data_IF_058844125329
#
_entry.id   IF_058844125329
#
_cell.length_a   1.000
_cell.length_b   1.000
_cell.length_c   1.000
_cell.angle_alpha   90.00
_cell.angle_beta   90.00
_cell.angle_gamma   90.00
#
_symmetry.space_group_name_H-M   'P 1'
#
loop_
_entity.id
_entity.type
_entity.pdbx_description
1 polymer ?
#
# COMPACT_ATOMS: atom_id res chain seq x y z
N UNK A 1 12.20 -12.92 -0.25
CA UNK A 1 11.14 -11.81 -1.04
C UNK A 1 12.17 -11.27 -1.71
N UNK A 2 13.92 -10.75 -1.82
CA UNK A 2 14.73 -10.18 -2.64
C UNK A 2 14.99 -11.12 -3.39
N UNK A 3 14.94 -12.72 -2.94
CA UNK A 3 14.76 -13.54 -4.64
C UNK A 3 14.02 -13.79 -5.35
N UNK A 4 12.84 -13.93 -4.58
CA UNK A 4 11.56 -14.02 -5.55
C UNK A 4 11.56 -12.89 -6.68
N UNK A 5 11.77 -11.21 -6.22
CA UNK A 5 12.11 -10.34 -6.85
C UNK A 5 12.87 -10.17 -7.73
N UNK A 6 14.38 -10.73 -7.48
CA UNK A 6 15.46 -11.21 -8.51
C UNK A 6 15.21 -12.02 -9.65
N UNK A 7 14.28 -13.15 -9.45
CA UNK A 7 13.51 -14.24 -10.22
C UNK A 7 12.57 -13.54 -11.43
N UNK A 8 11.52 -12.41 -10.81
CA UNK A 8 10.88 -11.98 -11.46
C UNK A 8 11.50 -10.48 -12.48
N UNK A 9 12.73 -10.20 -11.98
CA UNK A 9 13.34 -9.35 -12.45
C UNK A 9 14.05 -9.62 -13.40
N UNK A 10 14.40 -10.73 -13.61
CA UNK A 10 15.57 -11.92 -14.12
C UNK A 10 14.74 -12.50 -15.13
N UNK A 11 12.95 -13.06 -15.13
CA UNK A 11 12.37 -12.95 -16.08
C UNK A 11 11.94 -11.95 -16.88
N UNK A 12 11.99 -11.00 -16.64
CA UNK A 12 11.42 -9.68 -17.23
C UNK A 12 12.60 -8.77 -18.60
N UNK A 13 13.21 -9.52 -17.71
CA UNK A 13 14.84 -8.91 -18.55
C UNK A 13 14.56 -9.00 -19.76
N UNK A 14 14.27 -10.37 -20.37
CA UNK A 14 13.95 -11.21 -21.28
C UNK A 14 13.11 -9.46 -22.46
N UNK A 15 12.34 -9.21 -21.46
CA UNK A 15 11.25 -7.99 -22.36
C UNK A 15 11.48 -6.88 -22.26
N UNK A 16 12.46 -6.28 -21.71
CA UNK A 16 12.99 -4.96 -21.44
C UNK A 16 13.94 -4.75 -22.51
N UNK A 17 13.75 -4.13 -23.51
CA UNK A 17 14.71 -4.17 -24.41
C UNK A 17 15.81 -3.07 -24.59
N UNK A 18 15.14 -1.97 -23.40
CA UNK A 18 16.21 -0.64 -23.31
C UNK A 18 16.67 -0.52 -22.24
N UNK A 19 17.52 0.23 -21.54
CA UNK A 19 18.56 0.44 -20.16
C UNK A 19 17.20 1.23 -19.54
N UNK A 20 16.56 2.42 -20.18
CA UNK A 20 15.70 2.82 -19.22
C UNK A 20 14.23 2.29 -19.07
N UNK A 21 13.92 1.54 -19.81
CA UNK A 21 12.79 0.10 -19.15
C UNK A 21 13.40 -0.62 -18.25
N UNK A 22 14.78 -1.03 -18.55
CA UNK A 22 15.16 -1.74 -16.59
C UNK A 22 14.95 -1.00 -15.91
N UNK A 23 15.60 0.43 -15.82
CA UNK A 23 15.86 0.97 -14.79
C UNK A 23 14.34 1.48 -14.12
N UNK A 24 13.79 1.78 -15.24
CA UNK A 24 11.82 1.99 -14.47
C UNK A 24 11.01 1.21 -13.82
N UNK A 25 11.39 -0.29 -14.67
CA UNK A 25 10.98 -1.46 -13.47
C UNK A 25 11.95 -1.77 -12.69
N UNK A 26 13.19 -1.93 -12.39
CA UNK A 26 13.87 -1.69 -11.03
C UNK A 26 13.41 -0.67 -10.00
N UNK A 27 13.12 0.53 -10.84
CA UNK A 27 12.33 1.60 -10.08
C UNK A 27 11.17 1.53 -8.81
N UNK A 28 10.44 0.84 -9.96
CA UNK A 28 9.16 0.74 -9.46
C UNK A 28 8.93 -0.24 -8.38
N UNK A 29 9.71 -1.47 -8.54
CA UNK A 29 9.63 -2.53 -7.54
C UNK A 29 10.82 -2.43 -6.42
N UNK A 30 11.61 -1.38 -6.53
CA UNK A 30 12.22 -1.17 -5.62
C UNK A 30 11.45 -0.25 -4.39
N UNK A 31 10.12 0.89 -5.42
CA UNK A 31 9.33 1.22 -4.31
C UNK A 31 8.50 0.32 -3.60
N UNK A 32 7.82 -0.55 -4.48
CA UNK A 32 6.97 -1.69 -4.41
C UNK A 32 7.75 -2.51 -2.85
N UNK A 33 8.88 -2.77 -2.88
CA UNK A 33 9.23 -3.57 -1.73
C UNK A 33 9.53 -2.67 -0.64
N UNK A 34 10.21 -1.13 -0.60
CA UNK A 34 9.94 -0.20 0.19
C UNK A 34 8.70 0.19 1.27
N UNK A 35 7.57 0.61 0.05
CA UNK A 35 6.49 0.11 0.87
C UNK A 35 5.97 -0.86 1.43
N UNK A 36 6.10 -2.39 0.98
CA UNK A 36 6.00 -3.47 1.35
C UNK A 36 6.96 -3.80 3.22
N UNK A 37 7.93 -3.36 3.27
CA UNK A 37 8.48 -3.38 4.30
C UNK A 37 8.64 -2.16 5.29
N UNK A 38 7.92 -1.16 4.95
CA UNK A 38 7.22 0.19 5.92
C UNK A 38 5.79 -0.66 6.79
N UNK A 39 5.04 -1.06 5.36
CA UNK A 39 3.98 -1.17 5.93
C UNK A 39 4.07 -2.57 7.14
N UNK A 40 5.30 -3.24 6.44
CA UNK A 40 5.53 -4.41 7.81
C UNK A 40 6.10 -3.81 9.14
N UNK A 41 7.11 -3.13 8.84
CA UNK A 41 7.52 -2.14 9.91
C UNK A 41 6.31 -1.72 11.47
N UNK A 42 5.44 -0.91 10.53
CA UNK A 42 4.28 -0.45 11.01
C UNK A 42 3.25 -1.40 11.93
N UNK A 43 3.24 -2.53 11.12
CA UNK A 43 2.73 -4.17 11.79
C UNK A 43 3.69 -4.79 13.02
N UNK A 44 4.53 -4.11 13.13
CA UNK A 44 5.39 -5.04 14.07
C UNK A 44 5.18 -4.06 15.51
N UNK A 45 5.49 -3.02 15.08
CA UNK A 45 5.56 -1.47 15.83
C UNK A 45 4.25 -1.92 16.84
N UNK A 46 2.89 -2.13 16.01
CA UNK A 46 1.63 -2.26 16.41
C UNK A 46 1.12 -3.48 17.08
N UNK A 47 2.37 -4.45 17.14
CA UNK A 47 2.15 -5.76 17.43
C UNK A 47 0.92 -6.50 16.88
N UNK A 48 0.97 -5.99 15.84
CA UNK A 48 -0.01 -6.48 14.69
C UNK A 48 0.15 -7.66 13.69
N UNK A 49 1.22 -7.88 13.26
CA UNK A 49 1.72 -8.80 12.58
C UNK A 49 1.18 -10.51 12.31
N UNK A 50 1.00 -10.68 13.83
CA UNK A 50 0.39 -12.19 13.65
C UNK A 50 -1.05 -12.29 13.19
N UNK A 51 -1.89 -11.01 12.90
CA UNK A 51 -3.48 -10.97 12.17
C UNK A 51 -2.95 -10.50 11.24
N UNK A 52 -2.50 -9.72 10.67
CA UNK A 52 -2.22 -9.02 9.47
C UNK A 52 -1.14 -9.26 8.55
N UNK A 53 -0.89 -9.31 7.33
CA UNK A 53 -0.02 -9.21 6.28
C UNK A 53 0.14 -7.52 5.65
N UNK A 54 0.97 -7.35 5.10
CA UNK A 54 1.30 -5.70 4.34
C UNK A 54 -0.15 -5.39 3.35
N UNK A 55 0.05 -6.91 2.58
CA UNK A 55 -1.26 -7.01 1.58
C UNK A 55 -2.63 -7.25 2.42
N UNK A 56 -2.92 -7.92 3.57
CA UNK A 56 -4.48 -7.89 4.00
C UNK A 56 -4.91 -6.06 4.14
N UNK A 57 -3.18 -5.66 4.65
CA UNK A 57 -3.78 -3.99 5.03
C UNK A 57 -4.63 -3.20 3.71
N UNK A 58 -3.30 -3.52 2.95
CA UNK A 58 -4.04 -2.66 1.41
C UNK A 58 -5.25 -2.63 0.67
N UNK A 59 -5.24 -4.36 0.84
CA UNK A 59 -6.70 -4.76 0.43
C UNK A 59 -7.59 -4.29 1.30
N UNK A 60 -7.78 -4.03 2.21
CA UNK A 60 -8.65 -3.52 3.56
C UNK A 60 -8.60 -1.53 3.27
N UNK A 61 -7.31 -1.04 2.97
CA UNK A 61 -7.34 0.10 2.81
C UNK A 61 -8.19 0.72 1.20
N UNK A 62 -8.01 0.02 0.36
CA UNK A 62 -8.43 0.03 -1.39
C UNK A 62 -9.76 -0.10 -0.84
N UNK A 63 -10.61 -0.42 -0.01
CA UNK A 63 -12.27 -0.40 -0.20
C UNK A 63 -12.55 0.77 0.60
N UNK A 64 -11.84 2.17 0.86
CA UNK A 64 -12.25 3.24 0.96
C UNK A 64 -11.92 3.79 -0.30
N UNK A 65 -12.96 4.62 -0.69
CA UNK A 65 -12.67 5.84 -1.98
C UNK A 65 -12.92 7.09 -1.91
N UNK A 66 -11.89 7.75 -2.18
CA UNK A 66 -11.89 9.37 -2.86
C UNK A 66 -13.11 9.21 -3.88
N UNK A 67 -14.12 10.13 -3.56
CA UNK A 67 -15.34 9.85 -4.82
C UNK A 67 -15.11 12.00 -4.56
N UNK A 68 -14.78 11.98 -6.10
CA UNK A 68 -15.43 13.49 -6.10
C UNK A 68 -17.08 13.76 -7.26
N UNK A 69 -17.58 13.96 -6.46
CA UNK A 69 -18.72 14.51 -6.53
C UNK A 69 -19.13 15.93 -6.94
N UNK A 70 -19.03 16.67 -7.82
CA UNK A 70 -19.39 18.15 -8.76
C UNK A 70 -18.13 18.78 -7.71
N UNK A 71 -16.94 18.30 -8.00
CA UNK A 71 -16.35 19.12 -7.18
C UNK A 71 -15.53 19.03 -6.09
N UNK A 72 -16.56 18.47 -5.13
CA UNK A 72 -16.24 18.00 -3.66
C UNK A 72 -15.82 17.07 -3.74
N UNK A 73 -14.30 16.88 -3.22
CA UNK A 73 -13.85 15.31 -2.68
C UNK A 73 -14.76 14.87 -1.51
N UNK A 74 -15.25 13.80 -2.12
CA UNK A 74 -16.42 12.58 -0.58
C UNK A 74 -15.29 11.43 -0.78
N UNK A 75 -15.03 11.42 0.77
CA UNK A 75 -14.54 10.07 0.51
C UNK A 75 -15.53 9.42 1.02
N UNK A 76 -15.99 7.79 0.64
CA UNK A 76 -16.76 6.93 0.95
C UNK A 76 -16.63 6.59 2.35
N UNK A 77 -17.90 6.05 3.05
CA UNK A 77 -17.93 5.79 4.25
C UNK A 77 -16.44 4.93 4.72
N UNK A 78 -15.91 5.23 5.44
CA UNK A 78 -14.89 4.42 6.35
C UNK A 78 -15.42 3.44 7.08
N UNK A 79 -14.99 2.09 7.25
CA UNK A 79 -15.85 1.54 7.74
C UNK A 79 -15.11 1.84 9.37
N UNK A 80 -15.82 1.80 10.64
CA UNK A 80 -14.90 1.60 11.84
C UNK A 80 -14.11 0.34 12.17
N UNK A 81 -14.07 -0.64 11.60
CA UNK A 81 -12.83 -1.52 11.68
C UNK A 81 -11.31 -1.04 10.68
N UNK A 82 -11.96 -0.76 9.75
CA UNK A 82 -10.38 0.24 9.34
C UNK A 82 -9.79 1.68 9.84
N UNK A 83 -10.87 2.17 10.25
CA UNK A 83 -10.74 3.39 11.56
C UNK A 83 -9.45 3.36 12.89
N UNK A 84 -10.09 1.83 13.59
CA UNK A 84 -9.91 1.28 14.56
C UNK A 84 -8.49 0.98 14.10
N UNK A 85 -7.98 0.41 13.21
CA UNK A 85 -6.68 -0.21 12.45
C UNK A 85 -5.69 0.90 12.02
N UNK A 86 -6.15 1.82 11.24
CA UNK A 86 -5.46 3.20 11.01
C UNK A 86 -5.14 3.68 12.04
N UNK A 87 -6.17 3.94 13.20
CA UNK A 87 -5.48 4.50 14.76
C UNK A 87 -4.42 3.91 15.22
N UNK A 88 -4.97 2.47 15.20
CA UNK A 88 -3.27 1.38 15.88
C UNK A 88 -2.54 1.34 15.18
N UNK A 89 -2.16 1.63 14.06
CA UNK A 89 -1.22 1.70 13.26
C UNK A 89 -0.43 3.47 13.38
N UNK A 90 -1.13 4.09 13.95
CA UNK A 90 -0.89 5.35 13.64
C UNK A 90 -0.15 6.30 12.18
N UNK A 91 -0.96 5.74 11.17
CA UNK A 91 -1.12 6.13 10.04
C UNK A 91 -1.97 7.57 9.73
N UNK A 92 -2.77 7.55 10.44
CA UNK A 92 -3.80 8.77 10.33
C UNK A 92 -4.56 9.07 9.06
N UNK A 93 -4.37 7.78 7.86
CA UNK A 93 -5.01 7.97 6.25
C UNK A 93 -6.29 8.53 6.59
N UNK A 94 -7.48 8.39 7.20
CA UNK A 94 -8.36 8.68 7.04
C UNK A 94 -9.30 10.21 7.87
N UNK A 95 -10.08 10.71 7.20
CA UNK A 95 -10.41 12.16 8.36
C UNK A 95 -11.33 11.39 9.56
N UNK A 96 -11.44 12.00 10.45
CA UNK A 96 -11.84 11.76 12.02
C UNK A 96 -13.52 12.24 11.53
N UNK A 97 -13.84 13.09 10.86
CA UNK A 97 -14.86 13.87 10.43
C UNK A 97 -15.04 13.70 9.09
N UNK A 98 -16.38 13.47 9.02
CA UNK A 98 -17.23 13.88 7.64
C UNK A 98 -18.46 14.63 7.94
N UNK A 99 -17.56 16.15 7.66
CA UNK A 99 -18.04 17.40 7.57
C UNK A 99 -19.72 17.26 6.85
N UNK A 100 -20.15 17.06 7.33
CA UNK A 100 -22.02 16.91 7.12
C UNK A 100 -22.47 18.72 6.58
#
# INVERSE_FOLDING_TARGET
MFDTYKTVLNADKLYLQSDESVFGHVFIAFLSLYIHCKLEQHLKNAKLNHKFTPIDLLYKYSKVYHLEIRGRGIISEVPKKVMDLDEALGLLMFPKTIRS
#
